data_IF_405208882782
#
_entry.id   IF_405208882782
#
_cell.length_a   1.000
_cell.length_b   1.000
_cell.length_c   1.000
_cell.angle_alpha   90.00
_cell.angle_beta   90.00
_cell.angle_gamma   90.00
#
_symmetry.space_group_name_H-M   'P 1'
#
loop_
_entity.id
_entity.type
_entity.pdbx_description
1 polymer ?
#
# COMPACT_ATOMS: atom_id res chain seq x y z
N UNK A 1 -102.48 11.06 9.00
CA UNK A 1 -101.04 11.26 9.18
C UNK A 1 -100.07 9.97 9.21
N UNK A 2 -99.42 9.99 7.56
CA UNK A 2 -99.04 8.68 7.35
C UNK A 2 -97.67 8.29 7.58
N UNK A 3 -96.60 8.02 8.06
CA UNK A 3 -95.61 7.76 7.74
C UNK A 3 -95.04 6.72 7.13
N UNK A 4 -94.24 7.20 6.03
CA UNK A 4 -93.64 6.37 4.90
C UNK A 4 -92.46 5.74 5.33
N UNK A 5 -92.28 4.36 5.81
CA UNK A 5 -90.91 3.81 6.03
C UNK A 5 -90.54 3.80 4.50
N UNK A 6 -89.20 4.18 3.93
CA UNK A 6 -88.95 3.33 2.82
C UNK A 6 -87.68 2.59 3.55
N UNK A 7 -87.92 1.52 2.99
CA UNK A 7 -87.02 0.24 3.05
C UNK A 7 -85.84 0.64 2.22
N UNK A 8 -84.44 0.41 2.18
CA UNK A 8 -83.22 0.51 1.46
C UNK A 8 -83.13 -0.75 1.24
N UNK A 9 -82.99 -1.24 -0.62
CA UNK A 9 -82.81 -1.80 -1.08
C UNK A 9 -81.33 -3.01 -1.38
N UNK A 10 -81.54 -3.89 -1.54
CA UNK A 10 -80.05 -4.80 -1.12
C UNK A 10 -78.94 -4.59 -1.90
N UNK A 11 -79.13 -3.71 -2.84
CA UNK A 11 -78.57 -3.01 -3.81
C UNK A 11 -77.51 -1.95 -2.97
N UNK A 12 -77.96 -0.71 -2.48
CA UNK A 12 -77.32 -0.36 -1.00
C UNK A 12 -76.53 -0.64 -0.14
N UNK A 13 -76.52 -1.77 0.42
CA UNK A 13 -75.90 -2.41 1.40
C UNK A 13 -74.51 -2.97 0.67
N UNK A 14 -74.91 -3.77 -0.88
CA UNK A 14 -73.69 -4.23 -1.16
C UNK A 14 -72.71 -3.31 -1.76
N UNK A 15 -73.04 -1.82 -2.00
CA UNK A 15 -72.35 -0.84 -2.17
C UNK A 15 -71.49 -0.33 -0.97
N UNK A 16 -71.78 -0.25 0.05
CA UNK A 16 -70.89 -0.11 1.56
C UNK A 16 -69.86 -0.86 2.09
N UNK A 17 -69.93 -2.38 1.82
CA UNK A 17 -69.25 -2.99 1.90
C UNK A 17 -67.73 -3.11 1.27
N UNK A 18 -67.68 -2.78 -0.15
CA UNK A 18 -66.74 -2.72 -0.89
C UNK A 18 -65.69 -1.51 -1.11
N UNK A 19 -66.09 -0.98 -0.46
CA UNK A 19 -65.16 0.49 0.11
C UNK A 19 -64.06 0.48 1.23
N UNK A 20 -64.22 -0.73 2.24
CA UNK A 20 -63.06 -0.41 3.29
C UNK A 20 -62.23 -1.62 3.23
N UNK A 21 -62.07 -2.39 1.59
CA UNK A 21 -61.19 -3.44 1.53
C UNK A 21 -59.95 -2.77 1.07
N UNK A 22 -59.44 -1.78 1.00
CA UNK A 22 -58.74 -0.86 -0.24
C UNK A 22 -58.09 0.22 0.77
N UNK A 23 -58.23 0.24 2.06
CA UNK A 23 -57.03 0.99 2.39
C UNK A 23 -56.07 0.35 3.53
N UNK A 24 -55.73 -1.00 3.08
CA UNK A 24 -54.20 -1.56 3.46
C UNK A 24 -53.25 -0.20 3.42
N UNK A 25 -52.62 0.14 4.40
CA UNK A 25 -51.37 1.15 4.17
C UNK A 25 -50.03 0.18 3.58
N UNK A 26 -50.10 0.37 2.73
CA UNK A 26 -48.93 -0.08 1.40
C UNK A 26 -47.61 0.40 2.42
N UNK A 27 -47.06 -0.18 3.44
CA UNK A 27 -45.52 -0.38 3.61
C UNK A 27 -44.99 -0.63 2.54
N UNK A 28 -44.91 0.25 1.86
CA UNK A 28 -43.38 1.07 1.13
C UNK A 28 -42.24 0.62 2.18
N UNK A 29 -41.64 -0.51 2.22
CA UNK A 29 -40.73 -0.34 2.78
C UNK A 29 -39.65 0.56 2.08
N UNK A 30 -39.46 1.46 2.49
CA UNK A 30 -38.22 2.65 2.09
C UNK A 30 -37.18 2.02 1.71
N UNK A 31 -36.53 1.54 0.89
CA UNK A 31 -35.42 0.63 0.92
C UNK A 31 -34.43 2.17 1.25
N UNK A 32 -33.95 2.57 2.42
CA UNK A 32 -33.27 3.50 2.85
C UNK A 32 -32.06 3.40 1.88
N UNK A 33 -32.07 4.26 1.29
CA UNK A 33 -30.85 3.90 0.19
C UNK A 33 -29.26 3.71 0.75
N UNK A 34 -28.78 2.91 1.15
CA UNK A 34 -27.72 2.99 1.92
C UNK A 34 -26.82 4.22 1.89
N UNK A 35 -26.48 4.36 3.38
CA UNK A 35 -25.57 5.64 3.08
C UNK A 35 -24.26 5.18 2.35
N UNK A 36 -23.65 6.20 1.55
CA UNK A 36 -22.33 5.75 0.93
C UNK A 36 -20.86 7.02 1.67
N UNK A 37 -19.91 5.72 2.03
CA UNK A 37 -18.58 6.79 1.94
C UNK A 37 -18.28 6.91 0.67
N UNK A 38 -17.49 7.68 0.39
CA UNK A 38 -16.56 7.85 -0.59
C UNK A 38 -14.91 8.56 -0.44
N UNK A 39 -14.62 7.43 -1.37
CA UNK A 39 -12.62 7.62 -0.80
C UNK A 39 -12.56 8.22 -2.17
N UNK A 40 -11.90 8.88 -2.17
CA UNK A 40 -10.95 10.10 -3.11
C UNK A 40 -9.54 9.97 -3.47
N UNK A 41 -8.67 9.96 -4.66
CA UNK A 41 -7.63 9.97 -4.31
C UNK A 41 -7.12 10.02 -5.76
N UNK A 42 -6.02 9.60 -6.67
CA UNK A 42 -5.20 9.61 -7.67
C UNK A 42 -4.02 8.55 -7.66
N UNK A 43 -4.32 8.08 -8.63
CA UNK A 43 -2.92 6.51 -8.48
C UNK A 43 -2.27 7.20 -10.01
N UNK A 44 -1.23 6.47 -10.47
CA UNK A 44 -0.10 6.45 -11.10
C UNK A 44 -0.99 5.19 -12.22
N UNK A 45 -2.14 5.58 -13.52
CA UNK A 45 -2.24 4.39 -13.72
C UNK A 45 -1.63 4.46 -15.43
N UNK A 46 -0.66 5.03 -16.27
CA UNK A 46 0.03 5.56 -16.75
C UNK A 46 1.45 6.15 -16.36
N UNK A 47 2.60 6.41 -17.22
CA UNK A 47 3.65 7.03 -16.70
C UNK A 47 4.53 6.27 -16.03
N UNK A 48 5.40 6.66 -15.85
CA UNK A 48 6.74 6.05 -14.88
C UNK A 48 6.71 4.95 -14.03
N UNK A 49 5.34 5.17 -13.34
CA UNK A 49 5.09 4.54 -11.81
C UNK A 49 4.37 3.67 -12.01
N UNK A 50 3.70 3.64 -13.42
CA UNK A 50 2.44 3.03 -13.81
C UNK A 50 2.60 1.14 -13.31
N UNK A 51 3.49 0.43 -13.35
CA UNK A 51 3.18 -0.71 -13.04
C UNK A 51 2.94 -0.88 -11.38
N UNK A 52 3.67 0.01 -10.43
CA UNK A 52 3.31 -0.08 -9.15
C UNK A 52 1.58 0.63 -8.47
N UNK A 53 1.78 1.94 -9.54
CA UNK A 53 0.37 1.99 -9.55
C UNK A 53 -0.70 1.47 -9.87
N UNK A 54 -0.88 0.76 -10.66
CA UNK A 54 -1.87 -0.43 -10.62
C UNK A 54 -1.83 -1.22 -9.78
N UNK A 55 -0.91 -1.92 -8.92
CA UNK A 55 -0.79 -2.70 -7.98
C UNK A 55 -1.84 -2.18 -6.71
N UNK A 56 -1.15 -0.39 -6.43
CA UNK A 56 -1.95 0.22 -5.43
C UNK A 56 -3.57 -0.26 -5.87
N UNK A 57 -3.84 0.53 -7.34
CA UNK A 57 -5.07 0.84 -7.79
C UNK A 57 -6.18 -0.42 -7.81
N UNK A 58 -5.37 -1.69 -8.28
CA UNK A 58 -6.26 -2.96 -7.66
C UNK A 58 -6.75 -3.62 -6.38
N UNK A 59 -5.26 -2.90 -5.13
CA UNK A 59 -5.71 -2.95 -4.00
C UNK A 59 -6.78 -2.55 -3.32
N UNK A 60 -7.39 -1.24 -3.27
CA UNK A 60 -8.39 -0.02 -3.16
C UNK A 60 -9.09 -0.94 -3.72
N UNK A 61 -9.15 -1.50 -5.23
CA UNK A 61 -10.95 -1.83 -5.94
C UNK A 61 -10.89 -3.56 -4.99
N UNK A 62 -10.31 -4.19 -5.21
CA UNK A 62 -10.57 -5.14 -3.94
C UNK A 62 -11.08 -5.02 -2.74
N UNK A 63 -10.68 -4.16 -1.70
CA UNK A 63 -10.87 -4.15 -0.91
C UNK A 63 -12.47 -3.36 -1.00
N UNK A 64 -12.78 -2.61 -1.38
CA UNK A 64 -14.07 -1.51 -2.01
C UNK A 64 -15.07 -2.74 -1.82
N UNK A 65 -14.90 -3.40 -3.28
CA UNK A 65 -15.52 -4.56 -3.71
C UNK A 65 -15.63 -5.61 -2.58
N UNK A 66 -14.81 -6.11 -1.91
CA UNK A 66 -15.06 -7.20 -0.71
C UNK A 66 -16.32 -6.65 0.07
N UNK A 67 -15.42 -5.50 0.99
CA UNK A 67 -16.75 -4.97 1.90
C UNK A 67 -18.27 -4.92 1.49
N UNK A 68 -18.66 -4.12 -0.34
CA UNK A 68 -19.47 -3.89 -0.64
C UNK A 68 -20.40 -5.07 -1.36
N UNK A 69 -19.96 -6.46 -1.77
CA UNK A 69 -20.19 -7.33 -2.50
C UNK A 69 -20.40 -8.56 -1.75
N UNK A 70 -18.89 -8.87 -0.65
CA UNK A 70 -19.24 -9.96 0.16
C UNK A 70 -20.10 -10.05 1.56
N UNK A 71 -19.54 -8.15 2.27
CA UNK A 71 -19.89 -8.25 3.66
C UNK A 71 -21.11 -7.41 3.54
N UNK A 72 -21.69 -7.03 2.34
CA UNK A 72 -22.97 -6.39 2.04
C UNK A 72 -22.75 -4.82 2.57
N UNK A 73 -21.56 -4.26 2.28
CA UNK A 73 -21.09 -3.14 3.45
C UNK A 73 -20.59 -2.89 4.45
N UNK A 74 -20.39 -1.89 4.85
CA UNK A 74 -20.24 -1.80 6.90
C UNK A 74 -21.26 -0.95 7.19
N UNK A 75 -21.01 -1.38 8.43
CA UNK A 75 -21.60 -1.38 9.52
C UNK A 75 -20.86 0.37 10.43
N UNK A 76 -21.06 1.05 10.76
CA UNK A 76 -20.76 2.27 11.59
C UNK A 76 -21.77 3.04 12.56
N UNK A 77 -21.28 3.03 13.68
CA UNK A 77 -22.73 3.23 14.92
C UNK A 77 -24.11 3.16 14.71
N UNK A 78 -24.32 1.54 13.97
CA UNK A 78 -25.82 1.60 13.55
C UNK A 78 -26.46 1.54 12.24
N UNK A 79 -25.47 2.57 11.48
CA UNK A 79 -25.71 2.32 10.11
C UNK A 79 -24.92 2.08 9.23
N UNK A 80 -25.81 1.33 8.31
CA UNK A 80 -25.08 1.02 7.38
C UNK A 80 -24.93 1.36 6.34
N UNK A 81 -23.88 1.09 5.56
CA UNK A 81 -22.73 2.29 4.44
C UNK A 81 -22.41 1.11 3.63
N UNK A 82 -22.49 1.60 1.98
CA UNK A 82 -21.54 1.39 1.28
C UNK A 82 -20.35 2.09 0.73
N UNK A 83 -19.33 1.21 -0.15
CA UNK A 83 -18.05 1.93 0.05
C UNK A 83 -17.94 2.95 -1.76
N UNK A 84 -17.58 3.52 -2.08
CA UNK A 84 -17.44 3.96 -3.24
C UNK A 84 -16.05 4.63 -3.77
N UNK A 85 -15.24 4.64 -4.56
CA UNK A 85 -13.90 5.09 -5.53
C UNK A 85 -13.94 5.83 -5.91
N UNK A 86 -13.35 7.12 -5.92
CA UNK A 86 -13.34 8.10 -6.83
C UNK A 86 -11.74 8.27 -7.38
N UNK A 87 -11.09 7.16 -7.79
CA UNK A 87 -9.92 7.59 -8.60
C UNK A 87 -9.53 7.71 -9.70
N UNK A 88 -8.63 8.77 -9.98
CA UNK A 88 -8.02 8.78 -11.19
C UNK A 88 -6.47 8.94 -11.81
N UNK A 89 -6.22 8.79 -12.65
CA UNK A 89 -4.69 8.52 -13.33
C UNK A 89 -4.16 10.06 -13.14
N UNK A 90 -3.30 9.69 -12.26
CA UNK A 90 -2.18 11.36 -11.94
C UNK A 90 -1.16 10.89 -13.55
N UNK A 91 -1.24 9.58 -13.63
CA UNK A 91 0.42 10.00 -14.56
C UNK A 91 1.42 10.38 -14.54
N UNK A 92 1.32 9.84 -13.06
CA UNK A 92 2.59 10.05 -12.68
C UNK A 92 3.69 11.49 -12.56
N UNK A 93 2.35 12.31 -12.44
CA UNK A 93 2.56 13.90 -12.05
C UNK A 93 1.73 14.26 -11.16
N UNK A 94 2.97 15.04 -10.42
CA UNK A 94 2.72 15.97 -9.25
C UNK A 94 1.51 16.55 -9.32
N UNK A 95 1.88 17.25 -10.58
CA UNK A 95 0.96 18.98 -10.78
C UNK A 95 -0.65 18.21 -10.71
N UNK A 96 -0.78 17.41 -11.56
CA UNK A 96 -1.78 16.92 -11.81
C UNK A 96 -2.44 16.03 -11.05
N UNK A 97 -1.68 15.37 -9.91
CA UNK A 97 -2.57 14.72 -8.80
C UNK A 97 -2.65 15.77 -7.99
N UNK A 98 -2.61 17.10 -7.86
CA UNK A 98 -2.79 18.29 -6.78
C UNK A 98 -4.41 18.81 -7.31
N UNK A 99 -3.95 18.71 -8.61
CA UNK A 99 -5.33 19.26 -9.58
C UNK A 99 -6.28 18.71 -8.78
N UNK A 100 -6.48 16.96 -9.23
CA UNK A 100 -7.06 16.18 -9.40
C UNK A 100 -8.01 16.09 -7.64
N UNK A 101 -6.87 16.30 -6.48
CA UNK A 101 -7.41 16.04 -5.41
C UNK A 101 -7.70 17.68 -4.81
N UNK A 102 -7.52 18.89 -4.96
CA UNK A 102 -8.29 20.21 -5.00
C UNK A 102 -9.36 19.91 -5.67
N UNK A 103 -9.62 19.20 -6.72
CA UNK A 103 -11.26 18.93 -7.09
C UNK A 103 -12.14 18.39 -6.89
N UNK A 104 -11.67 16.81 -5.65
CA UNK A 104 -12.45 16.16 -4.74
C UNK A 104 -12.69 16.73 -3.62
N UNK A 105 -12.37 17.33 -3.08
CA UNK A 105 -12.19 18.43 -1.41
C UNK A 105 -13.18 19.13 -2.06
N UNK A 106 -12.98 19.78 -3.36
CA UNK A 106 -14.13 21.33 -3.81
C UNK A 106 -15.75 20.04 -3.61
N UNK A 107 -15.87 19.07 -4.56
CA UNK A 107 -17.10 17.85 -4.93
C UNK A 107 -17.22 17.48 -3.19
N UNK A 108 -16.47 17.97 -2.26
CA UNK A 108 -16.98 16.60 -0.61
C UNK A 108 -16.63 15.84 -0.80
N UNK A 109 -15.90 15.59 -1.38
CA UNK A 109 -15.09 14.55 -0.81
C UNK A 109 -14.27 14.86 0.81
N UNK A 110 -14.71 13.70 1.50
CA UNK A 110 -13.88 13.56 2.90
C UNK A 110 -12.61 13.15 3.34
N UNK A 111 -12.73 11.68 2.65
CA UNK A 111 -11.63 10.75 3.05
C UNK A 111 -10.66 10.21 1.59
N UNK A 112 -9.14 10.51 1.77
CA UNK A 112 -8.34 10.21 0.78
C UNK A 112 -7.29 9.06 1.11
N UNK A 113 -7.06 8.25 0.11
CA UNK A 113 -6.30 7.73 -0.31
C UNK A 113 -5.13 7.66 -1.22
N UNK A 114 -3.75 7.74 -0.92
CA UNK A 114 -2.77 8.01 -1.49
C UNK A 114 -2.53 7.42 -2.46
N UNK A 115 -1.65 7.61 -3.61
CA UNK A 115 -0.89 7.68 -4.75
C UNK A 115 0.67 7.04 -4.60
N UNK A 116 1.27 6.49 -5.46
CA UNK A 116 2.26 6.11 -5.51
C UNK A 116 3.32 7.17 -6.13
N UNK A 117 4.34 6.90 -5.10
CA UNK A 117 5.60 7.96 -5.11
C UNK A 117 5.41 9.02 -4.48
N UNK A 118 6.72 9.03 -3.64
CA UNK A 118 6.67 10.36 -2.77
C UNK A 118 6.61 11.63 -3.40
N UNK A 119 7.35 11.84 -4.28
CA UNK A 119 7.02 13.08 -5.28
C UNK A 119 5.20 13.52 -5.60
N UNK A 120 4.51 12.34 -5.58
CA UNK A 120 2.93 12.86 -5.88
C UNK A 120 2.57 12.75 -4.51
N UNK A 121 2.98 11.85 -3.26
CA UNK A 121 2.52 11.68 -1.55
C UNK A 121 2.21 13.00 -1.06
N UNK A 122 3.42 13.80 -0.91
CA UNK A 122 3.83 14.81 -0.34
C UNK A 122 2.92 16.43 -1.26
N UNK A 123 2.81 17.03 -2.25
CA UNK A 123 2.68 17.87 -2.63
C UNK A 123 0.51 17.41 -2.41
N UNK A 124 0.10 16.45 -2.68
CA UNK A 124 -1.38 16.20 -2.06
C UNK A 124 -1.47 16.19 -1.16
N UNK A 125 -0.48 15.27 -0.19
CA UNK A 125 -0.92 15.16 1.68
C UNK A 125 -0.89 16.92 2.10
N UNK A 126 -0.82 17.83 1.12
CA UNK A 126 -0.45 18.74 2.07
C UNK A 126 -1.53 19.66 1.71
N UNK A 127 -2.17 19.17 0.21
CA UNK A 127 -3.39 20.03 0.05
C UNK A 127 -4.45 19.57 1.34
N UNK A 128 -4.71 17.96 1.67
CA UNK A 128 -5.74 17.05 2.10
C UNK A 128 -5.62 17.63 3.72
N UNK A 129 -4.06 18.18 4.45
CA UNK A 129 -3.90 18.86 5.22
C UNK A 129 -4.42 19.80 5.59
N UNK A 130 -4.24 20.83 4.82
CA UNK A 130 -4.53 22.44 4.57
C UNK A 130 -6.51 22.13 4.51
N UNK A 131 -7.20 21.17 4.40
CA UNK A 131 -8.70 20.80 3.82
C UNK A 131 -9.02 19.92 5.31
N UNK A 132 -8.43 19.52 6.43
CA UNK A 132 -8.82 18.99 7.06
C UNK A 132 -9.28 17.78 6.55
N UNK A 133 -9.06 16.96 5.92
CA UNK A 133 -9.12 15.78 5.46
C UNK A 133 -8.36 14.31 5.62
N UNK A 134 -8.30 13.83 6.48
CA UNK A 134 -7.60 12.44 6.50
C UNK A 134 -7.03 11.49 5.31
N UNK A 135 -5.76 11.25 4.72
CA UNK A 135 -5.41 10.54 4.22
C UNK A 135 -4.34 9.62 4.59
N UNK A 136 -5.18 8.05 4.40
CA UNK A 136 -4.43 6.85 4.33
C UNK A 136 -3.57 7.10 3.15
N UNK A 137 -2.27 6.31 3.55
CA UNK A 137 -1.62 6.05 2.15
C UNK A 137 0.18 4.81 2.07
N UNK A 138 -0.06 4.36 0.80
CA UNK A 138 0.80 2.94 0.78
C UNK A 138 2.02 3.10 -0.04
N UNK A 139 2.04 4.47 -0.62
CA UNK A 139 2.54 5.26 -1.79
C UNK A 139 4.03 5.81 -1.57
N UNK A 140 3.97 6.62 -0.35
CA UNK A 140 4.81 7.57 -0.14
C UNK A 140 5.71 7.45 1.25
N UNK A 141 6.86 7.15 1.13
CA UNK A 141 7.69 7.04 2.00
C UNK A 141 8.91 8.03 2.82
N UNK A 142 9.25 8.90 1.98
CA UNK A 142 9.93 10.22 2.32
C UNK A 142 9.84 10.84 3.41
N UNK A 143 11.14 10.65 4.69
CA UNK A 143 10.95 11.85 5.76
C UNK A 143 9.89 13.02 5.26
N UNK A 144 10.07 13.56 4.57
CA UNK A 144 9.71 14.66 4.41
C UNK A 144 8.07 14.71 4.33
N UNK A 145 7.55 13.61 3.87
CA UNK A 145 5.82 13.85 4.39
C UNK A 145 5.71 13.71 5.85
N UNK A 146 6.33 13.05 6.87
CA UNK A 146 6.08 12.86 8.01
C UNK A 146 6.71 14.02 9.10
N UNK A 147 7.75 14.52 8.54
CA UNK A 147 8.31 15.91 9.46
C UNK A 147 7.78 17.29 9.19
N UNK A 148 6.58 17.53 8.39
CA UNK A 148 6.06 18.91 8.08
C UNK A 148 4.88 19.26 9.54
N UNK A 149 4.54 18.12 10.24
CA UNK A 149 3.76 18.31 11.38
C UNK A 149 2.41 18.26 11.12
N UNK A 150 1.97 17.74 10.09
CA UNK A 150 0.68 17.01 9.22
C UNK A 150 0.42 16.21 10.14
N UNK A 151 -1.11 16.56 10.76
CA UNK A 151 -1.95 16.00 11.24
C UNK A 151 -3.21 14.70 10.87
N UNK A 152 -3.52 15.07 9.84
CA UNK A 152 -4.43 13.79 8.71
C UNK A 152 -4.12 13.50 7.47
N UNK A 153 -2.59 13.22 7.75
CA UNK A 153 -1.67 12.33 6.83
C UNK A 153 -0.93 10.86 7.80
N UNK A 154 -1.36 9.55 7.28
CA UNK A 154 -0.99 8.26 7.77
C UNK A 154 -0.18 7.17 6.64
N UNK A 155 0.74 7.04 7.14
CA UNK A 155 1.88 6.10 6.39
C UNK A 155 1.22 4.76 6.88
N UNK A 156 1.48 3.39 5.74
CA UNK A 156 1.51 2.22 6.17
C UNK A 156 2.20 1.66 6.43
N UNK A 157 3.51 2.47 6.24
CA UNK A 157 4.76 1.99 6.93
C UNK A 157 5.82 2.79 7.41
N UNK A 158 6.66 2.39 7.76
CA UNK A 158 8.04 3.76 8.28
C UNK A 158 8.42 4.73 7.62
N UNK A 159 8.82 5.60 7.71
CA UNK A 159 9.52 6.80 6.90
C UNK A 159 10.81 6.39 6.54
N UNK A 160 11.10 6.52 5.19
CA UNK A 160 11.79 6.39 4.44
C UNK A 160 13.26 5.86 5.22
N UNK A 161 13.59 6.65 6.29
CA UNK A 161 15.13 6.39 7.18
C UNK A 161 14.83 5.27 7.81
N UNK A 162 13.72 4.84 8.06
CA UNK A 162 14.05 3.78 8.82
C UNK A 162 13.03 2.24 8.36
N UNK A 163 12.95 2.86 6.87
CA UNK A 163 12.30 1.24 6.08
C UNK A 163 12.83 0.39 5.72
N UNK A 164 14.14 0.33 6.27
CA UNK A 164 15.66 -0.32 6.05
C UNK A 164 16.65 -0.49 7.02
N UNK A 165 16.05 -0.80 8.16
CA UNK A 165 16.68 -1.11 9.52
C UNK A 165 16.94 -1.91 9.63
N UNK A 166 16.20 -3.38 9.08
CA UNK A 166 15.90 -4.68 9.10
C UNK A 166 16.82 -5.46 8.28
N UNK A 167 17.38 -4.34 7.05
CA UNK A 167 18.52 -4.99 5.95
C UNK A 167 19.40 -4.93 7.20
N UNK A 168 20.29 -3.63 7.59
CA UNK A 168 21.69 -4.32 8.65
C UNK A 168 21.42 -5.22 9.43
N UNK A 169 20.42 -5.39 9.91
CA UNK A 169 20.67 -6.92 10.81
C UNK A 169 20.41 -8.00 10.31
N UNK A 170 20.00 -8.56 9.27
CA UNK A 170 19.90 -9.48 8.70
C UNK A 170 21.84 -9.40 7.62
N UNK A 171 21.84 -8.80 7.02
CA UNK A 171 23.25 -8.74 7.35
C UNK A 171 24.68 -9.33 7.59
N UNK A 172 23.81 -8.79 9.32
CA UNK A 172 25.02 -9.94 10.51
C UNK A 172 24.36 -11.28 10.46
N UNK A 173 23.43 -11.97 10.05
CA UNK A 173 23.66 -13.38 10.00
C UNK A 173 24.01 -13.88 9.07
N UNK A 174 24.34 -13.20 7.76
CA UNK A 174 25.05 -13.80 6.99
C UNK A 174 25.81 -14.64 7.24
N UNK A 175 26.75 -15.88 6.20
CA UNK A 175 27.94 -16.32 6.80
C UNK A 175 28.29 -16.73 5.53
N UNK A 176 29.62 -16.42 5.19
CA UNK A 176 30.95 -15.48 5.95
C UNK A 176 29.98 -14.30 6.27
N UNK A 177 30.07 -13.77 7.51
CA UNK A 177 29.79 -12.48 7.66
C UNK A 177 30.27 -11.00 7.04
N UNK A 178 29.92 -10.31 5.85
CA UNK A 178 30.28 -9.70 5.09
C UNK A 178 31.06 -8.46 6.19
N UNK A 179 32.14 -7.66 5.75
CA UNK A 179 32.49 -6.67 6.38
C UNK A 179 32.12 -5.56 5.58
N UNK A 180 32.21 -5.33 4.60
CA UNK A 180 32.21 -4.16 3.64
C UNK A 180 30.57 -3.82 2.79
N UNK A 181 30.78 -2.71 2.34
CA UNK A 181 29.24 -2.46 1.62
C UNK A 181 29.81 -1.08 0.67
N UNK A 182 29.06 -1.16 -0.16
CA UNK A 182 28.87 0.33 -1.10
C UNK A 182 27.70 0.18 -1.41
N UNK A 183 26.47 1.96 -1.39
CA UNK A 183 25.38 1.96 -1.27
C UNK A 183 25.26 2.85 -2.51
N UNK A 184 24.32 2.41 -3.33
CA UNK A 184 23.53 3.73 -4.47
C UNK A 184 22.32 3.96 -4.62
N UNK A 185 22.09 5.19 -4.82
CA UNK A 185 20.42 5.83 -4.59
C UNK A 185 20.43 6.67 -5.92
N UNK A 186 19.03 7.38 -6.12
CA UNK A 186 18.78 8.11 -7.08
C UNK A 186 18.53 9.44 -6.53
N UNK A 187 18.64 10.42 -6.89
CA UNK A 187 18.14 11.82 -6.42
C UNK A 187 16.88 12.49 -6.42
N UNK A 188 16.20 11.35 -6.06
CA UNK A 188 14.51 11.79 -6.03
C UNK A 188 14.25 11.45 -4.23
N UNK A 189 12.87 12.17 -3.69
CA UNK A 189 12.63 12.30 -2.59
C UNK A 189 12.57 11.24 -1.67
N UNK A 190 12.50 10.16 -2.30
CA UNK A 190 12.26 9.01 -1.08
C UNK A 190 13.74 8.18 -1.46
N UNK A 191 14.21 8.13 -2.33
CA UNK A 191 15.47 6.94 -2.92
C UNK A 191 16.31 7.65 -1.75
N UNK A 192 16.56 8.76 -1.71
CA UNK A 192 17.54 9.76 -1.38
C UNK A 192 17.81 9.80 0.30
N UNK A 193 16.48 9.86 0.99
CA UNK A 193 16.18 9.44 2.30
C UNK A 193 16.45 7.92 2.93
N UNK A 194 15.75 6.70 1.70
CA UNK A 194 16.05 5.61 2.19
C UNK A 194 17.60 5.56 2.21
N UNK A 195 18.14 5.68 0.95
CA UNK A 195 19.49 5.13 0.48
C UNK A 195 20.46 5.86 2.20
N UNK A 196 20.40 7.00 2.33
CA UNK A 196 20.88 7.86 4.04
C UNK A 196 20.30 6.84 5.19
N UNK A 197 18.88 6.46 5.00
CA UNK A 197 18.89 5.47 6.55
C UNK A 197 19.64 4.00 6.25
N UNK A 198 19.85 3.73 4.93
CA UNK A 198 20.28 2.42 5.20
C UNK A 198 21.66 3.01 5.47
N UNK A 199 22.43 3.50 4.83
CA UNK A 199 24.20 3.66 5.41
C UNK A 199 23.47 3.89 6.87
N UNK A 200 23.31 4.63 7.46
CA UNK A 200 23.43 4.99 8.80
C UNK A 200 23.10 3.67 9.66
N UNK A 201 22.16 2.76 9.09
CA UNK A 201 22.16 1.13 9.90
C UNK A 201 22.91 0.63 9.25
N UNK A 202 23.95 0.38 8.23
CA UNK A 202 24.97 -0.42 7.81
C UNK A 202 26.31 0.30 8.96
N UNK A 203 26.34 1.49 8.75
CA UNK A 203 27.66 2.24 9.76
C UNK A 203 27.17 1.90 11.10
N UNK A 204 26.01 1.74 11.30
CA UNK A 204 25.62 1.79 13.10
C UNK A 204 26.16 0.56 13.55
N UNK A 205 25.52 -0.72 12.46
CA UNK A 205 25.99 -1.94 12.20
C UNK A 205 27.55 -2.55 12.44
N UNK A 206 28.54 -1.52 11.97
CA UNK A 206 30.14 -1.66 12.28
C UNK A 206 30.29 -2.24 10.65
N UNK A 207 30.10 -2.16 9.70
CA UNK A 207 30.21 -2.47 8.67
C UNK A 207 31.08 -1.28 7.77
N UNK A 208 32.63 -1.23 6.87
CA UNK A 208 33.05 -0.58 6.55
C UNK A 208 32.79 -0.11 4.91
N UNK A 209 32.46 0.96 4.77
CA UNK A 209 31.60 2.03 3.38
C UNK A 209 32.94 2.05 2.64
N UNK A 210 32.81 1.56 1.33
CA UNK A 210 33.58 1.74 0.24
C UNK A 210 32.84 2.92 -0.34
N UNK A 211 32.25 2.54 -1.13
CA UNK A 211 31.33 4.03 -2.16
C UNK A 211 29.91 3.98 -1.23
N UNK A 212 30.16 5.63 -1.77
CA UNK A 212 28.67 6.51 -1.89
C UNK A 212 28.18 7.35 -3.17
N UNK A 213 27.19 6.35 -3.42
CA UNK A 213 26.70 7.22 -5.21
C UNK A 213 25.21 7.41 -5.26
N UNK A 214 25.23 9.11 -5.58
CA UNK A 214 23.57 9.82 -5.59
C UNK A 214 23.89 9.34 -7.43
N UNK A 215 22.87 9.01 -8.29
CA UNK A 215 22.37 9.07 -9.69
C UNK A 215 21.53 10.17 -9.50
N UNK A 216 21.72 10.77 -10.66
CA UNK A 216 19.93 11.36 -11.77
C UNK A 216 18.74 10.57 -11.10
N UNK A 217 17.62 11.19 -11.12
CA UNK A 217 16.29 10.65 -10.67
C UNK A 217 15.59 9.70 -11.80
N UNK A 218 16.60 9.35 -13.09
CA UNK A 218 16.14 8.72 -13.83
C UNK A 218 17.39 8.48 -14.50
N UNK A 219 18.14 7.33 -13.77
CA UNK A 219 19.59 7.10 -14.69
C UNK A 219 19.12 6.41 -16.08
N UNK A 220 19.56 6.73 -17.28
CA UNK A 220 19.79 5.73 -18.29
C UNK A 220 21.47 4.84 -18.58
N UNK A 221 22.28 4.76 -18.31
CA UNK A 221 23.76 4.60 -17.80
C UNK A 221 23.90 4.67 -16.34
N UNK A 222 24.68 3.39 -15.58
CA UNK A 222 25.58 3.55 -14.91
C UNK A 222 26.69 2.47 -14.45
N UNK A 223 27.92 2.49 -15.54
CA UNK A 223 28.61 1.89 -16.18
C UNK A 223 29.91 2.59 -15.33
N UNK A 224 29.49 3.48 -15.33
CA UNK A 224 31.22 4.43 -14.23
C UNK A 224 30.40 3.95 -13.21
N UNK A 225 29.51 3.75 -12.54
CA UNK A 225 29.91 3.87 -11.09
C UNK A 225 29.93 2.06 -11.07
N UNK A 226 29.80 1.25 -11.75
CA UNK A 226 29.71 -0.48 -11.82
C UNK A 226 31.34 -0.14 -12.27
N UNK A 227 31.97 0.35 -12.77
CA UNK A 227 33.65 0.66 -12.30
C UNK A 227 33.99 0.74 -11.69
N UNK A 228 33.66 1.88 -10.54
CA UNK A 228 34.57 1.49 -9.20
C UNK A 228 33.77 0.53 -8.61
N UNK A 229 32.57 -0.22 -8.28
CA UNK A 229 32.04 -1.31 -7.77
C UNK A 229 32.75 -2.57 -8.14
N UNK A 230 33.21 -2.40 -9.35
CA UNK A 230 34.51 -3.59 -9.65
C UNK A 230 35.68 -3.60 -9.35
N UNK A 231 36.03 -2.49 -9.11
CA UNK A 231 37.67 -1.93 -8.40
C UNK A 231 37.46 -2.11 -6.93
N UNK A 232 36.59 -1.69 -6.67
CA UNK A 232 36.69 -1.99 -4.90
C UNK A 232 35.96 -3.17 -4.68
N UNK A 233 35.22 -3.94 -4.88
CA UNK A 233 34.62 -5.26 -4.62
C UNK A 233 34.22 -5.28 -3.29
N UNK A 234 32.90 -4.64 -3.33
CA UNK A 234 32.11 -4.58 -1.71
C UNK A 234 31.80 -5.81 -1.78
N UNK A 235 31.41 -6.36 -0.07
CA UNK A 235 30.79 -7.59 0.32
C UNK A 235 29.46 -7.60 -0.13
N UNK A 236 28.74 -6.29 -0.16
CA UNK A 236 27.42 -6.20 -0.62
C UNK A 236 27.20 -5.10 -1.30
N UNK A 237 26.47 -4.83 -2.39
CA UNK A 237 25.86 -3.97 -2.74
C UNK A 237 24.77 -3.34 -2.45
N UNK A 238 24.41 -2.50 -2.00
CA UNK A 238 22.87 -2.02 -1.56
C UNK A 238 22.60 -0.72 -1.98
N UNK A 239 21.47 -0.75 -3.08
CA UNK A 239 21.00 -0.19 -4.06
C UNK A 239 19.44 0.14 -3.49
N UNK A 240 19.14 1.53 -3.73
CA UNK A 240 17.81 1.95 -2.66
C UNK A 240 17.45 2.81 -3.53
N UNK A 241 16.69 2.50 -4.83
CA UNK A 241 15.54 3.00 -6.11
C UNK A 241 14.22 2.56 -6.17
N UNK A 242 13.80 3.40 -7.09
CA UNK A 242 12.57 2.38 -7.46
C UNK A 242 12.80 1.64 -8.75
N UNK A 243 11.26 0.82 -8.72
CA UNK A 243 12.00 -0.31 -9.71
C UNK A 243 12.56 -0.77 -11.08
N UNK A 244 12.17 0.29 -11.84
CA UNK A 244 13.35 0.66 -12.96
C UNK A 244 14.43 0.62 -13.13
N UNK A 245 14.77 1.63 -12.22
CA UNK A 245 16.73 1.96 -12.03
C UNK A 245 17.08 0.83 -11.53
N UNK A 246 16.47 0.08 -10.08
CA UNK A 246 16.92 -0.69 -9.90
C UNK A 246 16.88 -2.20 -10.75
N UNK A 247 16.19 -2.71 -12.14
CA UNK A 247 16.42 -2.64 -13.12
C UNK A 247 17.21 -3.26 -13.93
N UNK A 248 17.34 -1.60 -14.08
CA UNK A 248 18.99 -0.91 -14.97
C UNK A 248 19.51 -1.23 -14.44
N UNK A 249 20.47 -1.30 -12.96
CA UNK A 249 21.68 -1.26 -12.44
C UNK A 249 21.81 -2.91 -12.39
N UNK A 250 20.92 -3.95 -12.16
CA UNK A 250 20.66 -5.08 -12.38
C UNK A 250 21.27 -5.63 -13.89
N UNK A 251 20.73 -5.19 -14.77
CA UNK A 251 20.96 -5.50 -16.53
C UNK A 251 22.36 -4.93 -16.68
N UNK A 252 22.67 -3.71 -16.37
CA UNK A 252 23.75 -3.76 -16.66
C UNK A 252 24.96 -4.45 -15.81
N UNK A 253 24.84 -4.45 -14.27
CA UNK A 253 25.83 -5.48 -13.43
C UNK A 253 26.14 -7.17 -14.41
N UNK A 254 24.97 -6.93 -14.87
CA UNK A 254 25.02 -8.48 -15.65
C UNK A 254 25.58 -8.52 -16.74
N UNK A 255 25.77 -7.77 -17.65
CA UNK A 255 26.18 -7.30 -18.99
C UNK A 255 27.65 -6.74 -18.62
N UNK A 256 27.99 -6.07 -17.80
CA UNK A 256 29.58 -5.91 -17.38
C UNK A 256 30.10 -6.67 -16.56
N UNK A 257 29.51 -8.25 -16.21
CA UNK A 257 30.01 -9.04 -15.36
C UNK A 257 30.29 -8.72 -13.92
N UNK A 258 29.44 -7.08 -13.45
CA UNK A 258 29.91 -6.91 -12.17
C UNK A 258 29.48 -7.56 -10.57
N UNK A 259 30.31 -8.42 -10.30
CA UNK A 259 29.75 -9.60 -9.29
C UNK A 259 29.98 -8.92 -7.99
N UNK A 260 29.13 -8.92 -6.90
CA UNK A 260 29.00 -8.39 -5.76
C UNK A 260 28.85 -9.74 -4.52
N UNK A 261 29.18 -9.95 -3.58
CA UNK A 261 28.49 -11.57 -2.87
C UNK A 261 27.38 -11.36 -2.48
N UNK A 262 26.52 -9.84 -2.35
CA UNK A 262 24.92 -9.84 -2.31
C UNK A 262 24.97 -8.36 -2.80
N UNK A 263 23.77 -8.66 -4.03
CA UNK A 263 23.01 -7.36 -4.69
C UNK A 263 22.00 -7.27 -3.96
N UNK A 264 21.29 -6.19 -2.89
CA UNK A 264 20.19 -6.03 -1.97
C UNK A 264 19.59 -4.67 -2.89
N UNK A 265 18.46 -5.15 -2.97
CA UNK A 265 17.80 -3.91 -3.78
C UNK A 265 16.67 -3.50 -3.16
N UNK A 266 16.59 -1.85 -2.83
CA UNK A 266 15.29 -1.40 -1.96
C UNK A 266 13.99 -1.77 -2.43
N UNK A 267 13.74 -1.74 -3.72
CA UNK A 267 12.73 -1.87 -4.30
C UNK A 267 12.78 -2.91 -5.64
N UNK A 268 12.08 -3.69 -6.26
CA UNK A 268 12.42 -4.33 -7.67
C UNK A 268 12.44 -5.79 -7.52
N UNK A 269 12.76 -6.26 -7.13
CA UNK A 269 12.66 -8.08 -6.73
C UNK A 269 11.41 -8.55 -6.50
N UNK A 270 11.18 -7.45 -5.53
CA UNK A 270 9.71 -8.16 -4.91
C UNK A 270 8.53 -8.41 -6.05
N UNK A 271 8.90 -7.77 -7.28
CA UNK A 271 7.52 -7.51 -8.28
C UNK A 271 8.05 -8.92 -9.19
N UNK A 272 7.02 -9.44 -9.40
CA UNK A 272 7.12 -10.89 -10.78
C UNK A 272 7.59 -10.18 -11.94
N UNK A 273 7.32 -8.78 -12.61
CA UNK A 273 7.84 -8.43 -13.84
C UNK A 273 8.63 -8.34 -13.42
N UNK A 274 9.69 -7.70 -12.53
CA UNK A 274 11.03 -7.41 -12.44
C UNK A 274 11.53 -9.02 -12.55
N UNK A 275 11.60 -10.17 -12.28
CA UNK A 275 11.82 -11.18 -12.14
C UNK A 275 11.53 -12.17 -13.65
N UNK A 276 10.72 -11.67 -14.02
CA UNK A 276 10.42 -12.11 -15.43
C UNK A 276 11.24 -11.70 -16.39
N UNK A 277 11.73 -10.08 -16.13
CA UNK A 277 12.49 -9.06 -17.11
C UNK A 277 13.78 -9.72 -16.77
N UNK A 278 14.52 -10.25 -16.17
CA UNK A 278 15.91 -10.77 -15.43
C UNK A 278 16.02 -12.12 -15.57
N UNK A 279 14.78 -13.01 -15.89
CA UNK A 279 15.15 -14.91 -15.55
C UNK A 279 15.78 -14.88 -14.80
N UNK A 280 16.69 -16.21 -15.12
CA UNK A 280 17.68 -16.78 -14.06
C UNK A 280 18.47 -15.69 -13.62
N UNK A 281 18.90 -14.35 -14.08
CA UNK A 281 19.71 -13.17 -13.31
C UNK A 281 19.28 -13.09 -12.00
N UNK A 282 17.92 -13.32 -11.63
CA UNK A 282 16.83 -12.53 -10.74
C UNK A 282 17.58 -13.34 -9.57
N UNK A 283 17.68 -14.78 -9.02
CA UNK A 283 18.20 -15.42 -8.44
C UNK A 283 19.05 -14.63 -7.32
N UNK A 284 18.63 -15.15 -6.24
CA UNK A 284 19.52 -14.43 -5.00
C UNK A 284 19.47 -13.38 -5.27
N UNK A 285 18.34 -11.99 -5.84
CA UNK A 285 18.64 -10.67 -5.37
C UNK A 285 17.90 -11.06 -4.24
N UNK A 286 18.38 -9.96 -3.08
CA UNK A 286 17.79 -9.32 -1.97
C UNK A 286 16.58 -8.30 -2.16
N UNK A 287 15.73 -8.20 -1.47
CA UNK A 287 15.08 -6.69 -1.26
C UNK A 287 13.87 -6.61 -0.30
N UNK A 288 13.55 -5.15 0.11
CA UNK A 288 12.58 -5.29 1.04
C UNK A 288 11.24 -5.17 0.72
N UNK A 289 10.31 -5.75 1.30
CA UNK A 289 9.01 -6.25 1.29
C UNK A 289 8.39 -5.86 2.92
N UNK A 290 6.81 -5.11 2.61
CA UNK A 290 5.93 -4.97 3.76
C UNK A 290 5.14 -6.22 3.82
N UNK A 291 5.09 -7.38 2.85
CA UNK A 291 3.84 -8.54 3.18
C UNK A 291 4.06 -8.93 2.20
N UNK A 292 3.97 -10.30 2.48
CA UNK A 292 3.63 -11.95 1.55
C UNK A 292 2.61 -12.39 2.08
N UNK A 293 2.01 -13.33 1.31
CA UNK A 293 1.20 -14.51 1.43
C UNK A 293 0.66 -14.94 2.66
N UNK A 294 2.00 -15.38 2.94
CA UNK A 294 2.84 -16.53 4.31
C UNK A 294 2.37 -15.70 5.57
N UNK A 295 2.11 -14.22 5.77
CA UNK A 295 2.07 -13.83 6.84
C UNK A 295 1.21 -13.86 7.83
N UNK A 296 1.63 -14.70 8.97
CA UNK A 296 0.44 -14.81 10.24
C UNK A 296 -0.89 -13.67 10.72
N UNK A 297 -0.87 -12.77 9.61
CA UNK A 297 -1.88 -12.06 10.08
C UNK A 297 -3.16 -12.48 10.39
N UNK A 298 -4.41 -11.78 10.78
CA UNK A 298 -5.45 -11.78 10.41
C UNK A 298 -6.60 -10.83 11.15
N UNK A 299 -7.45 -10.56 10.22
CA UNK A 299 -8.25 -9.40 10.60
C UNK A 299 -9.88 -10.41 10.98
N UNK A 300 -10.98 -9.54 11.13
CA UNK A 300 -12.32 -10.01 11.18
C UNK A 300 -12.88 -9.58 9.78
N UNK A 301 -12.44 -8.93 9.28
CA UNK A 301 -12.99 -9.02 7.41
C UNK A 301 -12.56 -10.01 6.98
N UNK A 302 -11.15 -9.75 6.14
CA UNK A 302 -10.77 -11.05 5.10
C UNK A 302 -10.71 -12.02 5.90
N UNK A 303 -10.38 -12.20 7.42
CA UNK A 303 -10.00 -13.68 7.77
C UNK A 303 -8.05 -13.64 7.89
N UNK A 304 -7.57 -14.01 6.84
CA UNK A 304 -6.09 -13.51 7.15
C UNK A 304 -5.40 -13.32 5.33
N UNK A 305 -4.40 -13.21 5.26
CA UNK A 305 -3.42 -12.81 3.54
C UNK A 305 -4.09 -13.96 2.59
N UNK A 306 -4.29 -15.11 3.30
CA UNK A 306 -4.71 -16.00 2.01
C UNK A 306 -6.25 -15.77 1.16
N UNK A 307 -6.97 -15.60 2.70
CA UNK A 307 -8.55 -15.38 2.00
C UNK A 307 -8.30 -13.60 1.15
N UNK A 308 -7.30 -12.81 1.33
CA UNK A 308 -7.62 -11.47 0.51
C UNK A 308 -7.04 -12.18 -1.06
N UNK A 309 -5.84 -12.79 -0.93
CA UNK A 309 -5.56 -13.38 -2.01
C UNK A 309 -6.69 -14.12 -2.72
N UNK A 310 -7.15 -15.27 -2.46
CA UNK A 310 -8.50 -15.33 -3.07
C UNK A 310 -9.53 -15.33 -3.48
N UNK A 311 -9.46 -13.81 -2.65
CA UNK A 311 -10.74 -12.88 -3.66
C UNK A 311 -10.50 -12.24 -4.70
N UNK A 312 -9.15 -11.15 -4.35
CA UNK A 312 -8.14 -10.72 -5.19
C UNK A 312 -7.90 -11.15 -6.66
N UNK A 313 -7.63 -12.61 -6.85
CA UNK A 313 -7.48 -13.59 -7.76
C UNK A 313 -8.75 -13.05 -8.49
N UNK A 314 -10.14 -13.95 -7.92
CA UNK A 314 -11.56 -13.54 -8.67
C UNK A 314 -11.31 -12.04 -9.26
N UNK A 315 -10.66 -11.33 -9.20
CA UNK A 315 -11.31 -9.84 -9.96
C UNK A 315 -9.65 -9.34 -10.91
N UNK A 316 -9.16 -10.10 -10.31
CA UNK A 316 -7.93 -9.68 -11.39
C UNK A 316 -6.42 -10.76 -11.37
N UNK A 317 -5.95 -11.16 -12.50
CA UNK A 317 -4.62 -11.88 -13.21
C UNK A 317 -3.31 -11.51 -12.26
N UNK A 318 -3.07 -9.87 -13.02
CA UNK A 318 -2.27 -9.32 -12.27
C UNK A 318 -1.25 -10.03 -10.99
N UNK A 319 -0.36 -10.19 -10.61
CA UNK A 319 0.57 -10.94 -9.36
C UNK A 319 0.63 -9.84 -8.56
N UNK A 320 0.36 -10.51 -7.09
CA UNK A 320 -0.06 -9.30 -5.65
C UNK A 320 1.58 -9.12 -5.50
N UNK A 321 1.73 -7.76 -5.21
CA UNK A 321 2.53 -7.24 -4.12
C UNK A 321 2.15 -6.63 -3.21
N UNK A 322 3.37 -5.93 -2.50
CA UNK A 322 2.65 -6.25 -0.57
C UNK A 322 1.57 -4.66 -1.58
N UNK A 323 2.60 -3.62 -1.97
CA UNK A 323 1.60 -2.55 -3.11
C UNK A 323 0.38 -2.52 -2.38
N UNK A 324 -0.13 -3.57 -3.10
CA UNK A 324 -1.96 -4.28 -3.51
C UNK A 324 -2.21 -4.62 -2.19
N UNK A 325 -1.66 -5.23 -0.96
CA UNK A 325 -2.47 -5.43 0.13
C UNK A 325 -2.22 -4.24 1.12
N UNK A 326 -1.38 -3.76 0.93
CA UNK A 326 -1.02 -2.31 1.60
C UNK A 326 -1.99 -1.06 1.35
N UNK A 327 -2.65 -1.20 -0.07
CA UNK A 327 -3.84 -0.35 -0.78
C UNK A 327 -5.52 -1.03 0.08
N UNK A 328 -5.20 -2.23 -0.03
CA UNK A 328 -6.32 -2.85 0.33
C UNK A 328 -6.71 -2.78 2.13
N UNK A 329 -5.47 -2.72 2.80
CA UNK A 329 -5.40 -1.96 3.87
C UNK A 329 -5.69 -1.10 4.77
N UNK A 330 -5.32 0.24 3.94
CA UNK A 330 -5.27 1.49 3.81
C UNK A 330 -7.31 1.37 4.24
N UNK A 331 -7.74 0.42 2.99
CA UNK A 331 -9.32 0.98 3.24
C UNK A 331 -9.81 0.21 4.88
N UNK A 332 -9.29 -0.91 5.21
CA UNK A 332 -9.45 -1.19 6.09
C UNK A 332 -9.13 -0.93 7.36
N UNK A 333 -7.94 -0.03 7.25
CA UNK A 333 -7.77 0.47 8.43
C UNK A 333 -8.60 2.19 8.58
N UNK A 334 -9.37 2.11 7.66
CA UNK A 334 -10.00 3.46 7.61
C UNK A 334 -11.61 3.18 8.07
N UNK A 335 -12.12 1.90 7.88
CA UNK A 335 -13.20 1.24 8.54
C UNK A 335 -13.18 0.90 10.10
N UNK A 336 -11.72 0.53 10.51
CA UNK A 336 -11.75 -0.04 11.48
C UNK A 336 -11.62 1.55 12.47
N UNK A 337 -10.88 2.63 11.81
CA UNK A 337 -10.83 3.78 12.65
C UNK A 337 -12.37 4.68 12.79
N UNK A 338 -13.19 4.60 11.70
CA UNK A 338 -14.65 4.77 11.67
C UNK A 338 -15.37 3.83 12.81
N UNK A 339 -15.59 2.73 12.50
CA UNK A 339 -15.77 1.79 13.88
C UNK A 339 -15.48 2.56 14.69
N UNK A 340 -14.25 2.52 15.17
CA UNK A 340 -13.60 3.00 16.72
C UNK A 340 -14.36 5.07 16.84
N UNK A 341 -14.30 5.89 16.34
CA UNK A 341 -14.89 6.70 16.11
C UNK A 341 -16.60 6.79 16.69
N UNK A 342 -17.27 5.54 16.47
CA UNK A 342 -18.42 5.53 15.97
C UNK A 342 -18.88 6.40 15.04
N UNK A 343 -18.32 6.95 13.86
CA UNK A 343 -18.66 8.27 12.73
C UNK A 343 -17.83 8.18 11.80
N UNK A 344 -18.82 8.97 11.30
CA UNK A 344 -17.86 9.39 9.70
C UNK A 344 -17.42 10.84 9.49
N UNK A 345 -17.26 11.61 10.73
CA UNK A 345 -16.72 13.22 10.60
C UNK A 345 -15.12 12.85 10.33
N UNK A 346 -14.59 13.78 9.24
CA UNK A 346 -13.17 13.51 9.14
C UNK A 346 -12.48 13.98 10.42
N UNK A 347 -12.46 14.36 11.15
CA UNK A 347 -11.96 15.57 12.64
C UNK A 347 -12.56 13.78 13.77
N UNK A 348 -13.16 13.33 13.36
CA UNK A 348 -13.11 11.74 14.73
C UNK A 348 -12.57 11.05 14.35
N UNK A 349 -12.49 10.38 13.18
CA UNK A 349 -11.66 9.42 12.04
C UNK A 349 -10.54 9.62 12.02
N UNK A 350 -9.71 10.93 12.05
CA UNK A 350 -8.32 11.37 11.92
C UNK A 350 -7.92 11.01 13.47
N UNK A 351 -8.56 11.57 14.61
CA UNK A 351 -8.03 10.96 16.03
C UNK A 351 -8.25 9.45 15.98
N UNK A 352 -9.19 9.00 15.79
CA UNK A 352 -9.20 7.47 15.56
C UNK A 352 -7.65 7.03 14.85
N UNK A 353 -7.44 7.29 13.82
CA UNK A 353 -6.16 7.06 12.92
C UNK A 353 -4.87 7.28 13.95
N UNK A 354 -5.08 8.32 14.58
CA UNK A 354 -3.65 8.33 15.35
C UNK A 354 -3.97 8.20 16.29
N UNK A 355 -4.94 7.06 17.24
CA UNK A 355 -4.50 6.51 18.10
C UNK A 355 -4.36 4.77 17.68
N UNK A 356 -4.45 4.57 16.07
CA UNK A 356 -4.52 3.57 15.31
C UNK A 356 -3.90 2.36 16.17
N UNK A 357 -4.37 1.06 16.79
CA UNK A 357 -3.53 -0.01 17.02
C UNK A 357 -4.72 -1.22 16.89
N UNK A 358 -4.45 -1.62 15.28
CA UNK A 358 -5.71 -2.18 14.50
C UNK A 358 -4.99 -3.65 14.20
N UNK A 359 -5.21 -4.88 14.34
CA UNK A 359 -5.14 -5.93 13.59
C UNK A 359 -5.81 -6.11 11.72
N UNK A 360 -4.83 -6.15 11.29
CA UNK A 360 -5.09 -6.35 9.28
C UNK A 360 -4.76 -7.79 9.00
N UNK A 361 -5.47 -7.82 7.85
CA UNK A 361 -4.93 -9.00 7.09
C UNK A 361 -3.33 -9.02 6.61
N UNK A 362 -3.20 -7.41 7.34
CA UNK A 362 -1.75 -7.16 6.15
C UNK A 362 -0.66 -6.83 7.16
N UNK A 363 -0.87 -6.41 8.39
CA UNK A 363 -0.29 -6.61 9.76
C UNK A 363 -0.77 -5.90 11.00
N UNK A 364 -0.52 -5.91 12.19
CA UNK A 364 -0.06 -4.55 13.13
C UNK A 364 -0.28 -3.62 12.79
N UNK A 365 -1.68 -2.45 12.33
CA UNK A 365 -1.31 -0.99 12.17
C UNK A 365 -1.44 -0.27 13.72
N UNK A 366 -0.55 0.34 13.41
CA UNK A 366 0.36 1.56 14.54
C UNK A 366 0.67 2.68 13.92
N UNK A 367 0.29 3.32 14.28
CA UNK A 367 1.45 5.37 13.32
C UNK A 367 2.37 5.61 14.83
N UNK A 368 3.05 6.49 14.25
CA UNK A 368 3.73 7.23 14.88
C UNK A 368 3.11 8.90 15.46
N UNK A 369 3.38 9.68 16.25
CA UNK A 369 2.85 10.94 16.16
C UNK A 369 2.64 11.54 14.93
N UNK A 370 4.29 11.85 14.07
CA UNK A 370 4.31 11.82 12.86
C UNK A 370 3.16 11.12 12.01
N UNK A 371 2.67 10.58 12.20
CA UNK A 371 1.59 9.89 11.21
C UNK A 371 2.31 8.76 9.96
N UNK A 372 3.58 8.55 10.49
CA UNK A 372 4.19 7.33 9.71
C UNK A 372 4.10 6.04 10.37
N UNK A 373 4.07 4.67 9.57
CA UNK A 373 4.44 3.22 10.20
C UNK A 373 4.84 3.52 11.59
N UNK A 374 4.85 2.76 12.62
CA UNK A 374 5.86 2.61 13.61
C UNK A 374 6.49 0.84 13.60
N UNK A 375 8.11 1.58 13.15
CA UNK A 375 8.77 0.76 12.64
C UNK A 375 9.28 -0.63 13.35
N UNK A 376 8.39 -0.68 14.83
CA UNK A 376 8.91 -1.71 15.71
C UNK A 376 7.78 -3.04 15.45
N UNK A 377 6.17 -2.30 15.12
CA UNK A 377 5.27 -3.11 14.92
C UNK A 377 5.02 -3.68 13.30
N UNK A 378 5.37 -2.69 12.35
CA UNK A 378 5.36 -2.48 10.84
C UNK A 378 6.64 -2.40 10.54
N UNK A 379 7.78 -2.46 11.06
CA UNK A 379 9.00 -2.75 9.89
C UNK A 379 9.02 -3.52 8.97
N UNK A 380 9.88 -3.38 7.86
CA UNK A 380 10.22 -4.47 6.72
C UNK A 380 10.26 -5.90 7.14
N UNK A 381 9.87 -6.71 6.44
CA UNK A 381 10.83 -8.04 6.21
C UNK A 381 11.88 -8.11 4.44
N UNK A 382 12.80 -9.12 4.75
CA UNK A 382 13.60 -8.90 3.57
C UNK A 382 13.29 -10.17 2.90
N UNK A 383 12.89 -10.43 1.85
CA UNK A 383 12.78 -11.11 0.81
C UNK A 383 13.75 -11.81 -0.25
N UNK A 384 14.12 -12.38 -0.38
CA UNK A 384 15.30 -12.83 -1.38
C UNK A 384 14.57 -14.11 -2.72
N UNK A 385 14.86 -13.41 -3.76
CA UNK A 385 14.30 -14.82 -5.09
C UNK A 385 15.10 -15.77 -4.74
N UNK A 386 14.49 -17.07 -4.92
CA UNK A 386 14.89 -18.48 -4.77
C UNK A 386 14.20 -19.03 -5.78
N UNK A 387 14.21 -20.17 -6.83
CA UNK A 387 13.98 -20.42 -7.21
C UNK A 387 12.65 -19.88 -7.82
N UNK A 388 12.69 -18.60 -8.66
CA UNK A 388 12.06 -17.88 -9.33
C UNK A 388 10.79 -17.21 -8.11
N UNK A 389 10.88 -17.43 -6.82
CA UNK A 389 9.65 -16.81 -6.06
C UNK A 389 10.34 -16.13 -5.36
N UNK A 390 9.79 -15.16 -4.53
CA UNK A 390 10.39 -14.09 -3.71
C UNK A 390 10.23 -14.88 -2.39
N UNK A 391 11.06 -15.38 -1.49
CA UNK A 391 11.08 -16.25 -0.04
C UNK A 391 11.39 -15.50 1.00
N UNK A 392 10.70 -15.29 1.84
CA UNK A 392 10.92 -14.20 2.91
C UNK A 392 12.35 -15.03 3.89
N UNK A 393 13.21 -14.35 3.98
CA UNK A 393 14.61 -14.80 4.71
C UNK A 393 15.03 -13.78 5.85
N UNK A 394 14.01 -12.82 6.40
CA UNK A 394 14.55 -12.00 7.67
C UNK A 394 12.84 -11.66 8.19
N UNK A 395 12.72 -11.01 9.20
CA UNK A 395 13.02 -11.66 10.81
C UNK A 395 13.28 -13.03 10.15
N UNK A 396 13.46 -14.18 11.18
CA UNK A 396 13.52 -15.49 11.10
C UNK A 396 12.11 -15.89 11.53
N UNK A 397 11.63 -15.21 12.17
CA UNK A 397 9.88 -15.56 13.25
C UNK A 397 8.92 -15.66 12.13
N UNK A 398 9.36 -14.38 10.67
CA UNK A 398 8.08 -14.71 9.47
C UNK A 398 9.23 -15.38 8.09
N UNK A 399 10.52 -15.95 8.25
CA UNK A 399 10.92 -16.53 7.56
C UNK A 399 10.35 -17.77 6.83
N UNK A 400 10.09 -17.80 5.28
CA UNK A 400 9.70 -18.93 4.58
C UNK A 400 10.59 -19.45 3.91
N UNK A 401 12.25 -19.29 3.95
CA UNK A 401 13.64 -20.05 3.92
C UNK A 401 14.73 -18.74 4.32
N UNK A 402 15.77 -20.14 4.29
CA UNK A 402 17.04 -19.79 4.37
C UNK A 402 17.70 -18.43 3.35
N UNK A 403 18.64 -17.59 4.40
CA UNK A 403 19.35 -16.42 3.22
C UNK A 403 20.03 -17.47 2.36
N UNK A 404 20.54 -17.63 1.44
CA UNK A 404 21.59 -18.30 0.25
C UNK A 404 22.39 -16.94 -0.06
N UNK A 405 23.78 -17.09 0.71
CA UNK A 405 24.51 -16.12 0.46
C UNK A 405 26.14 -17.18 0.21
N UNK A 406 27.00 -16.59 0.19
CA UNK A 406 27.07 -15.43 -1.19
C UNK A 406 26.31 -15.86 -2.30
N UNK A 407 26.05 -14.91 -3.37
CA UNK A 407 25.57 -15.06 -4.31
C UNK A 407 26.35 -16.01 -5.24
N UNK A 408 26.48 -16.68 -6.64
CA UNK A 408 27.29 -16.64 -7.25
C UNK A 408 27.40 -15.99 -8.50
N UNK A 409 28.27 -16.00 -8.93
CA UNK A 409 29.05 -14.94 -10.18
C UNK A 409 27.90 -15.48 -11.08
N UNK A 410 27.63 -13.95 -11.90
CA UNK A 410 26.52 -14.04 -13.22
C UNK A 410 26.52 -14.70 -14.29
N UNK A 411 27.51 -15.18 -14.38
CA UNK A 411 27.47 -16.72 -15.41
C UNK A 411 27.42 -17.71 -15.00
N UNK A 412 27.66 -17.93 -13.76
CA UNK A 412 27.25 -19.19 -13.08
C UNK A 412 25.44 -19.08 -12.15
N UNK A 413 25.20 -18.85 -12.59
CA UNK A 413 23.58 -18.44 -12.02
C UNK A 413 23.19 -19.41 -12.93
N UNK A 414 22.52 -20.43 -12.34
CA UNK A 414 21.78 -21.60 -13.18
C UNK A 414 20.41 -21.20 -13.45
#
# INVERSE_FOLDING_TARGET
>A
MTLHSKKATRRQVISALGAAALAAPAIRSAHAQAKTIVFGGSVPLTGAAAETGLNVNNGYITAVSYFNDVLGGVEIAGEKYKLELKLFDDASDPARATTLIQRQIDEGTNFFLGSFGSNIVLPTAAITERAKKPMVQTGGGSDAIFTKGFKYVFGMYPRATRQFASTAALFKTLSPTPQTYSVIWTNDAFSKTAGQGVKLSCDAAGFKKLDEFELPAKPTDVSSVLGSVRANTPDLLVCVMHDQDSLLIARQMVASNTNVKCLFQGLGPQLASFREALGKYSEYLMCSTYWDESVPYKDKFFGDSRKFVEYYKTKFTRPIAYHTAGAAACIETYILAMQAAKSTNPEAVRDALSKADYETFYSRIKFTPDGDGDAIIMGSMIGQVQKTKLEIVFPEAASSAKPLYPQPAWDKKA
#
